data_IF_696387492629
#
_entry.id   IF_696387492629
#
_cell.length_a   1.000
_cell.length_b   1.000
_cell.length_c   1.000
_cell.angle_alpha   90.00
_cell.angle_beta   90.00
_cell.angle_gamma   90.00
#
_symmetry.space_group_name_H-M   'P 1'
#
loop_
_entity.id
_entity.type
_entity.pdbx_description
1 polymer ?
#
# COMPACT_ATOMS: atom_id res chain seq x y z
N UNK A 1 -11.98 -4.82 31.44
CA UNK A 1 -13.17 -4.13 31.07
C UNK A 1 -12.88 -3.47 29.60
N UNK A 2 -13.46 -4.16 28.49
CA UNK A 2 -12.83 -4.46 27.57
C UNK A 2 -13.43 -3.41 26.15
N UNK A 3 -13.08 -2.64 26.79
CA UNK A 3 -13.96 -1.13 25.25
C UNK A 3 -13.20 -0.95 24.02
N UNK A 4 -11.54 -1.52 24.39
CA UNK A 4 -11.04 -1.59 22.65
C UNK A 4 -11.27 -2.56 21.83
N UNK A 5 -11.84 -3.61 22.58
CA UNK A 5 -12.41 -5.29 21.44
C UNK A 5 -13.84 -5.00 20.81
N UNK A 6 -14.41 -3.93 21.72
CA UNK A 6 -16.23 -3.52 21.31
C UNK A 6 -16.04 -2.56 19.95
N UNK A 7 -14.75 -1.23 20.33
CA UNK A 7 -14.43 -0.37 19.23
C UNK A 7 -13.72 -1.12 17.88
N UNK A 8 -13.30 -2.00 18.06
CA UNK A 8 -12.33 -3.12 16.98
C UNK A 8 -13.37 -3.85 16.07
N UNK A 9 -14.87 -4.16 16.98
CA UNK A 9 -15.31 -4.98 15.76
C UNK A 9 -16.26 -4.03 15.26
N UNK A 10 -16.78 -2.88 15.76
CA UNK A 10 -17.51 -2.47 15.45
C UNK A 10 -17.22 -1.58 13.96
N UNK A 11 -15.64 -1.43 13.68
CA UNK A 11 -15.01 -0.91 12.72
C UNK A 11 -14.83 -1.50 11.82
N UNK A 12 -15.08 -2.78 12.12
CA UNK A 12 -14.92 -4.02 11.15
C UNK A 12 -16.27 -3.88 10.39
N UNK A 13 -17.57 -4.31 11.16
CA UNK A 13 -18.95 -3.56 10.99
C UNK A 13 -19.16 -2.98 10.10
N UNK A 14 -18.26 -1.76 10.47
CA UNK A 14 -18.96 -0.57 9.39
C UNK A 14 -18.39 -0.77 7.89
N UNK A 15 -17.30 -1.37 8.15
CA UNK A 15 -16.53 -1.41 6.27
C UNK A 15 -17.58 -2.31 5.55
N UNK A 16 -18.48 -3.26 6.13
CA UNK A 16 -19.32 -3.99 5.44
C UNK A 16 -20.75 -3.09 5.46
N UNK A 17 -21.16 -2.94 6.66
CA UNK A 17 -22.39 -2.41 6.56
C UNK A 17 -22.65 -1.14 6.40
N UNK A 18 -21.47 -0.20 6.25
CA UNK A 18 -21.45 1.40 5.91
C UNK A 18 -22.58 1.48 4.56
N UNK A 19 -23.63 2.27 4.35
CA UNK A 19 -23.61 2.78 2.85
C UNK A 19 -23.33 3.94 2.76
N UNK A 20 -23.30 4.49 3.66
CA UNK A 20 -22.66 6.40 3.72
C UNK A 20 -20.89 5.81 4.67
N UNK A 21 -19.77 6.33 3.61
CA UNK A 21 -18.74 6.06 4.01
C UNK A 21 -17.91 7.36 4.59
N UNK A 22 -18.59 8.36 4.46
CA UNK A 22 -18.12 10.01 5.09
C UNK A 22 -17.96 9.51 6.36
N UNK A 23 -16.14 9.80 6.26
CA UNK A 23 -15.59 10.17 7.69
C UNK A 23 -15.22 8.41 8.51
N UNK A 24 -15.60 7.18 7.45
CA UNK A 24 -15.20 6.67 8.32
C UNK A 24 -13.36 6.07 8.35
N UNK A 25 -12.96 6.64 7.40
CA UNK A 25 -11.51 7.09 7.40
C UNK A 25 -10.71 7.93 8.94
N UNK A 26 -11.67 8.97 9.12
CA UNK A 26 -11.84 9.95 10.58
C UNK A 26 -11.62 8.62 11.71
N UNK A 27 -12.55 7.90 11.63
CA UNK A 27 -12.87 6.19 12.80
C UNK A 27 -11.68 5.87 12.75
N UNK A 28 -11.31 5.34 11.58
CA UNK A 28 -9.41 4.39 11.89
C UNK A 28 -8.11 5.38 11.75
N UNK A 29 -8.04 6.18 11.32
CA UNK A 29 -7.25 7.09 12.04
C UNK A 29 -7.64 7.70 13.54
N UNK A 30 -8.50 7.57 13.99
CA UNK A 30 -8.77 7.86 15.73
C UNK A 30 -8.43 6.45 16.35
N UNK A 31 -8.93 5.30 15.79
CA UNK A 31 -8.65 4.03 16.54
C UNK A 31 -7.23 3.90 16.02
N UNK A 32 -6.10 4.36 15.61
CA UNK A 32 -5.01 4.13 15.00
C UNK A 32 -4.00 5.09 15.50
N UNK A 33 -4.79 6.08 17.02
CA UNK A 33 -3.92 6.86 17.51
C UNK A 33 -2.18 6.52 18.36
N UNK A 34 -2.09 5.18 18.58
CA UNK A 34 -0.99 4.64 18.97
C UNK A 34 0.13 4.67 17.82
N UNK A 35 -0.10 4.50 16.99
CA UNK A 35 0.64 4.66 15.81
C UNK A 35 0.99 6.13 15.24
N UNK A 36 0.83 7.12 15.75
CA UNK A 36 0.83 8.87 15.60
C UNK A 36 2.20 8.81 15.98
N UNK A 37 3.12 8.45 16.36
CA UNK A 37 4.29 8.75 16.74
C UNK A 37 5.16 8.00 15.80
N UNK A 38 4.76 7.08 14.79
CA UNK A 38 6.03 6.43 14.27
C UNK A 38 5.07 7.11 12.42
N UNK A 39 3.63 7.33 12.12
CA UNK A 39 3.21 7.73 11.01
C UNK A 39 2.52 8.98 10.75
N UNK A 40 1.90 9.21 9.82
CA UNK A 40 0.96 10.11 9.95
C UNK A 40 -0.27 9.81 9.38
N UNK A 41 -1.32 9.89 10.16
CA UNK A 41 -2.33 9.61 10.46
C UNK A 41 -3.22 10.05 9.33
N UNK A 42 -3.09 11.76 8.82
CA UNK A 42 -4.05 12.55 8.41
C UNK A 42 -3.49 12.59 6.94
N UNK A 43 -2.74 11.74 6.42
CA UNK A 43 -2.06 12.13 4.65
C UNK A 43 -3.26 11.55 3.92
N UNK A 44 -4.50 11.17 4.64
CA UNK A 44 -5.77 10.95 3.36
C UNK A 44 -6.64 11.90 3.87
N UNK A 45 -6.94 12.50 2.46
CA UNK A 45 -7.42 13.61 2.94
C UNK A 45 -8.49 13.62 1.92
N UNK A 46 -10.10 12.89 1.60
CA UNK A 46 -10.58 12.73 0.37
C UNK A 46 -11.15 14.25 0.14
N UNK A 47 -11.10 15.19 0.66
CA UNK A 47 -11.28 16.21 -0.29
C UNK A 47 -10.26 16.96 -0.95
N UNK A 48 -9.28 16.48 -0.95
CA UNK A 48 -7.91 17.26 -1.27
C UNK A 48 -7.83 16.59 -2.79
N UNK A 49 -8.66 16.64 -3.59
CA UNK A 49 -8.65 16.46 -4.99
C UNK A 49 -8.46 17.46 -6.10
N UNK A 50 -7.74 18.72 -5.72
CA UNK A 50 -6.95 19.72 -5.95
C UNK A 50 -6.05 20.08 -5.52
N UNK A 51 -3.98 19.91 -5.60
CA UNK A 51 -3.60 20.79 -5.50
C UNK A 51 -1.88 20.29 -3.64
N UNK A 52 -2.08 18.71 -4.18
CA UNK A 52 -0.72 18.59 -2.98
C UNK A 52 0.06 19.12 -3.75
N UNK A 53 0.99 20.20 -3.39
CA UNK A 53 2.45 20.42 -2.71
C UNK A 53 2.74 19.53 -1.69
N UNK A 54 2.92 18.16 -1.08
CA UNK A 54 3.03 17.44 -0.05
C UNK A 54 4.29 18.00 0.23
N UNK A 55 4.15 18.63 1.26
CA UNK A 55 5.00 19.15 3.00
C UNK A 55 5.85 18.33 2.84
N UNK A 56 7.19 18.63 2.67
CA UNK A 56 8.30 17.22 2.63
C UNK A 56 8.12 17.47 4.47
N UNK A 57 7.13 16.71 5.29
CA UNK A 57 7.75 16.72 6.46
C UNK A 57 8.75 15.65 6.91
N UNK A 58 9.26 15.83 7.68
CA UNK A 58 10.42 15.12 8.44
C UNK A 58 10.08 13.34 8.58
N UNK A 59 10.86 12.73 8.56
CA UNK A 59 10.36 11.34 8.44
C UNK A 59 10.43 11.37 9.95
N UNK A 60 9.15 10.64 10.50
CA UNK A 60 9.57 10.33 12.41
C UNK A 60 10.29 8.99 12.42
N UNK A 61 11.15 8.98 13.33
CA UNK A 61 12.41 8.11 14.24
C UNK A 61 11.14 6.69 14.35
N UNK A 62 12.23 6.27 13.46
CA UNK A 62 12.17 4.42 13.40
C UNK A 62 12.12 4.20 14.61
N UNK A 63 10.85 3.45 15.03
CA UNK A 63 10.72 2.99 15.81
C UNK A 63 11.77 2.08 16.58
N UNK A 64 12.10 1.69 17.87
CA UNK A 64 12.99 0.86 18.41
C UNK A 64 11.66 -0.69 18.93
N UNK A 65 12.24 -1.83 18.55
CA UNK A 65 11.55 -2.76 18.95
C UNK A 65 10.49 -2.86 19.93
N UNK A 66 11.24 -2.35 20.99
CA UNK A 66 10.93 -2.48 22.54
C UNK A 66 9.84 -1.60 22.07
N UNK A 67 9.35 -0.23 21.60
CA UNK A 67 7.84 0.69 21.67
C UNK A 67 6.98 0.16 20.93
N UNK A 68 7.59 -0.69 19.47
CA UNK A 68 6.33 -1.34 18.60
C UNK A 68 5.68 -2.86 19.69
N UNK A 69 6.16 -2.74 20.03
CA UNK A 69 6.15 -4.71 20.52
C UNK A 69 4.85 -4.65 21.16
N UNK A 70 4.01 -3.37 22.28
CA UNK A 70 2.97 -3.58 23.06
C UNK A 70 1.90 -3.51 21.83
N UNK A 71 2.14 -2.29 21.00
CA UNK A 71 1.44 -2.07 19.55
C UNK A 71 0.92 -3.16 18.63
N UNK A 72 2.34 -3.76 18.26
CA UNK A 72 1.68 -5.26 17.55
C UNK A 72 1.48 -6.28 18.38
N UNK A 73 1.47 -6.64 19.70
CA UNK A 73 0.48 -7.47 20.20
C UNK A 73 -0.93 -6.66 20.23
N UNK A 74 -1.37 -5.78 20.13
CA UNK A 74 -2.75 -4.88 20.49
C UNK A 74 -3.63 -4.70 19.12
N UNK A 75 -2.47 -4.54 17.81
CA UNK A 75 -3.28 -4.65 17.09
C UNK A 75 -3.13 -5.11 15.59
N UNK A 76 -2.29 -6.47 16.08
CA UNK A 76 -1.43 -7.25 15.11
C UNK A 76 -2.70 -7.71 13.96
N UNK A 77 -4.20 -8.80 15.12
CA UNK A 77 -5.15 -9.37 14.35
C UNK A 77 -6.11 -8.22 13.64
N UNK A 78 -6.70 -7.52 14.43
CA UNK A 78 -7.10 -6.10 13.57
C UNK A 78 -6.77 -5.95 12.32
N UNK A 79 -5.10 -5.35 12.40
CA UNK A 79 -4.94 -5.15 11.18
C UNK A 79 -4.83 -6.06 9.99
N UNK A 80 -4.70 -7.85 10.22
CA UNK A 80 -4.88 -8.87 9.32
C UNK A 80 -6.23 -9.25 9.10
N UNK A 81 -7.41 -9.15 9.83
CA UNK A 81 -8.86 -8.74 9.52
C UNK A 81 -9.51 -7.50 8.61
N UNK A 82 -8.78 -6.30 9.20
CA UNK A 82 -8.91 -5.48 8.02
C UNK A 82 -8.76 -5.75 6.50
N UNK A 83 -7.26 -5.81 6.52
CA UNK A 83 -6.51 -5.87 5.03
C UNK A 83 -7.70 -6.94 4.00
N UNK A 84 -7.66 -8.31 5.20
CA UNK A 84 -8.32 -9.26 4.86
C UNK A 84 -9.82 -8.76 3.56
N UNK A 85 -10.64 -7.57 5.02
CA UNK A 85 -11.87 -7.66 4.42
C UNK A 85 -11.98 -6.12 3.45
N UNK A 86 -11.10 -5.56 3.70
CA UNK A 86 -10.41 -4.06 2.21
C UNK A 86 -10.15 -4.77 1.16
N UNK A 87 -9.42 -6.01 1.20
CA UNK A 87 -9.09 -6.70 -0.43
C UNK A 87 -10.27 -7.53 -1.07
N UNK A 88 -11.35 -7.76 0.12
CA UNK A 88 -12.41 -8.46 -0.65
C UNK A 88 -13.42 -7.62 -1.10
N UNK A 89 -13.59 -6.40 -0.47
CA UNK A 89 -14.51 -5.33 -0.67
C UNK A 89 -14.22 -4.67 -1.62
N UNK A 90 -12.76 -4.42 -2.19
CA UNK A 90 -12.12 -3.86 -3.05
C UNK A 90 -12.31 -4.55 -4.66
N UNK A 91 -12.25 -5.87 -4.42
CA UNK A 91 -12.24 -7.03 -5.70
C UNK A 91 -12.15 -6.76 -6.77
N UNK A 92 -13.55 -6.11 -7.35
CA UNK A 92 -14.12 -5.82 -8.56
C UNK A 92 -14.35 -4.32 -8.55
N UNK A 93 -14.30 -3.74 -9.47
CA UNK A 93 -14.46 -2.69 -9.58
C UNK A 93 -16.04 -2.75 -9.89
N UNK A 94 -16.63 -2.12 -9.88
CA UNK A 94 -18.08 -1.82 -10.08
C UNK A 94 -18.41 -1.79 -11.49
N UNK A 95 -18.98 -2.50 -12.59
CA UNK A 95 -19.09 -2.35 -13.61
C UNK A 95 -20.86 -1.62 -13.84
N UNK A 96 -21.09 -0.79 -14.44
CA UNK A 96 -21.86 -0.40 -14.88
C UNK A 96 -23.49 -0.40 -14.74
N UNK A 97 -23.37 0.88 -13.48
CA UNK A 97 -24.55 1.18 -12.67
C UNK A 97 -24.99 2.42 -13.23
N UNK A 98 -26.04 2.80 -12.25
CA UNK A 98 -26.70 4.33 -13.12
C UNK A 98 -25.53 5.27 -12.95
N UNK A 99 -25.37 6.54 -13.34
CA UNK A 99 -24.38 7.60 -12.89
C UNK A 99 -24.45 8.07 -11.71
N UNK A 100 -25.34 7.90 -11.31
CA UNK A 100 -25.29 8.81 -9.30
C UNK A 100 -24.79 7.32 -8.69
N UNK A 101 -25.24 5.92 -8.66
CA UNK A 101 -24.43 4.92 -8.27
C UNK A 101 -22.78 4.70 -8.43
N UNK A 102 -22.52 5.02 -9.41
CA UNK A 102 -21.49 4.95 -9.90
C UNK A 102 -20.50 5.93 -8.87
N UNK A 103 -20.68 6.89 -8.90
CA UNK A 103 -20.47 8.03 -8.02
C UNK A 103 -20.27 8.44 -6.84
N UNK A 104 -21.51 7.62 -6.02
CA UNK A 104 -21.29 7.12 -4.65
C UNK A 104 -20.67 5.83 -4.61
N UNK A 105 -20.52 5.18 -5.19
CA UNK A 105 -19.39 3.74 -5.33
C UNK A 105 -18.11 4.28 -5.39
N UNK A 106 -17.80 4.85 -6.51
CA UNK A 106 -16.63 5.44 -6.34
C UNK A 106 -16.12 6.64 -4.99
N UNK A 107 -16.47 7.10 -4.41
CA UNK A 107 -16.72 8.02 -3.09
C UNK A 107 -16.25 6.82 -1.89
N UNK A 108 -17.05 5.60 -2.22
CA UNK A 108 -17.13 4.44 -0.95
C UNK A 108 -15.46 3.73 -1.41
N UNK A 109 -14.78 3.42 -2.49
CA UNK A 109 -13.83 3.37 -3.12
C UNK A 109 -12.31 4.10 -2.80
N UNK A 110 -12.96 5.17 -2.85
CA UNK A 110 -11.81 6.42 -2.42
C UNK A 110 -11.57 5.96 -0.90
N UNK A 111 -12.75 6.39 -0.22
CA UNK A 111 -12.19 5.66 1.81
C UNK A 111 -12.19 4.70 1.83
N UNK A 112 -12.25 3.65 1.07
CA UNK A 112 -11.78 2.24 1.23
C UNK A 112 -10.23 1.78 0.90
N UNK A 113 -9.84 2.60 -0.06
CA UNK A 113 -8.26 2.44 -0.45
C UNK A 113 -7.52 3.19 0.78
N UNK A 114 -8.04 4.57 1.16
CA UNK A 114 -7.83 5.50 1.98
C UNK A 114 -7.43 4.06 3.01
N UNK A 115 -7.84 4.24 3.56
CA UNK A 115 -7.34 2.84 5.03
C UNK A 115 -7.09 1.87 4.81
N UNK A 116 -7.42 1.45 3.86
CA UNK A 116 -6.44 0.25 3.39
C UNK A 116 -4.96 0.61 2.91
N UNK A 117 -4.55 1.84 2.78
CA UNK A 117 -3.06 2.53 2.39
C UNK A 117 -3.00 2.95 3.91
N UNK A 118 -3.60 3.45 4.97
CA UNK A 118 -3.61 3.54 6.56
C UNK A 118 -3.51 2.21 7.15
N UNK A 119 -3.92 1.26 6.76
CA UNK A 119 -3.53 -0.69 7.43
C UNK A 119 -2.80 -0.99 7.07
N UNK A 120 -1.92 -0.85 5.98
CA UNK A 120 -0.94 -1.26 5.44
C UNK A 120 0.05 -0.37 6.31
N UNK A 121 0.08 0.63 6.38
CA UNK A 121 1.39 1.32 7.12
C UNK A 121 1.53 1.30 8.24
N UNK A 122 0.46 0.98 9.43
CA UNK A 122 0.53 0.19 10.56
C UNK A 122 0.85 -0.49 10.43
N UNK A 123 0.91 -1.61 9.39
CA UNK A 123 1.35 -3.13 9.55
C UNK A 123 2.79 -3.34 9.25
N UNK A 124 3.37 -2.30 8.50
CA UNK A 124 4.43 -1.91 7.86
C UNK A 124 5.24 -1.30 9.47
N UNK A 125 4.85 -0.69 10.17
CA UNK A 125 5.18 -0.13 11.78
C UNK A 125 5.83 -1.05 12.81
N UNK A 126 4.92 -2.21 12.67
CA UNK A 126 5.05 -3.53 13.52
C UNK A 126 5.44 -4.40 12.78
N UNK A 127 5.87 -4.33 11.36
CA UNK A 127 6.39 -5.27 10.73
C UNK A 127 8.20 -6.22 11.58
N UNK A 128 8.52 -5.46 12.32
CA UNK A 128 10.26 -5.89 12.72
C UNK A 128 9.34 -6.92 14.04
N UNK A 129 8.57 -6.65 14.51
CA UNK A 129 7.80 -7.69 15.52
C UNK A 129 7.11 -8.80 15.51
N UNK A 130 6.74 -8.93 13.82
CA UNK A 130 5.95 -9.98 13.40
C UNK A 130 6.94 -10.92 12.89
N UNK A 131 6.08 -12.48 13.00
CA UNK A 131 6.99 -13.75 12.15
C UNK A 131 6.94 -14.10 11.00
N UNK A 132 7.76 -14.34 10.38
CA UNK A 132 7.73 -15.19 8.54
C UNK A 132 8.41 -14.65 7.63
N UNK A 133 8.21 -14.10 6.60
CA UNK A 133 9.10 -13.72 5.68
C UNK A 133 9.12 -12.44 5.65
N UNK A 134 10.04 -11.57 5.59
CA UNK A 134 10.59 -10.31 5.12
C UNK A 134 9.92 -9.07 4.88
N UNK A 135 9.21 -9.46 3.71
CA UNK A 135 8.04 -9.08 2.61
C UNK A 135 6.88 -9.66 3.11
N UNK A 136 6.72 -10.17 3.92
CA UNK A 136 5.25 -10.33 3.80
C UNK A 136 4.25 -9.47 3.56
N UNK A 137 4.33 -8.79 4.87
CA UNK A 137 3.80 -6.54 4.49
C UNK A 137 3.87 -6.42 2.67
N UNK A 138 4.82 -6.82 2.40
CA UNK A 138 4.57 -6.21 1.01
C UNK A 138 3.68 -6.63 -0.17
N UNK A 139 3.54 -8.40 -0.06
CA UNK A 139 2.47 -8.84 -0.46
C UNK A 139 1.30 -8.09 -0.38
N UNK A 140 0.59 -7.74 1.06
CA UNK A 140 -0.49 -6.83 0.96
C UNK A 140 -0.37 -5.67 0.18
N UNK A 141 0.30 -4.52 0.43
CA UNK A 141 0.92 -3.62 0.08
C UNK A 141 0.50 -3.80 -1.46
N UNK A 142 1.25 -4.79 -2.44
CA UNK A 142 0.79 -5.64 -3.59
C UNK A 142 -0.46 -5.09 -4.23
N UNK A 143 -1.14 -5.50 -3.02
CA UNK A 143 -2.30 -6.15 -4.06
C UNK A 143 -3.23 -4.81 -3.51
N UNK A 144 -2.77 -3.59 -2.66
CA UNK A 144 -3.19 -2.24 -2.94
C UNK A 144 -3.21 -1.81 -4.08
N UNK A 145 -1.60 -2.01 -4.71
CA UNK A 145 -1.30 -1.02 -5.75
C UNK A 145 -2.34 -2.02 -7.05
N UNK A 146 -2.56 -3.06 -6.84
CA UNK A 146 -3.59 -3.31 -7.69
C UNK A 146 -4.95 -3.21 -7.87
N UNK A 147 -5.27 -3.14 -6.39
CA UNK A 147 -6.74 -2.35 -6.38
C UNK A 147 -6.75 -0.91 -6.57
N UNK A 148 -6.17 -0.12 -6.30
CA UNK A 148 -5.56 1.10 -7.27
C UNK A 148 -5.66 1.17 -8.70
N UNK A 149 -5.54 0.16 -9.40
CA UNK A 149 -5.36 0.57 -10.89
C UNK A 149 -6.52 -0.38 -11.22
N UNK A 150 -7.26 -1.16 -10.86
CA UNK A 150 -8.54 -1.76 -10.56
C UNK A 150 -9.51 -0.78 -10.84
N UNK A 151 -9.27 0.03 -10.22
CA UNK A 151 -10.47 1.26 -9.31
C UNK A 151 -10.15 2.72 -10.19
N UNK A 152 -9.22 2.61 -11.31
CA UNK A 152 -8.67 3.70 -11.91
C UNK A 152 -8.08 4.82 -11.57
N UNK A 153 -7.77 4.55 -10.29
CA UNK A 153 -6.57 5.14 -9.34
C UNK A 153 -5.07 5.21 -10.19
N UNK A 154 -4.85 5.61 -11.13
CA UNK A 154 -3.51 5.19 -11.76
C UNK A 154 -2.52 5.94 -10.72
N UNK A 155 -2.64 7.05 -11.07
CA UNK A 155 -1.57 8.54 -10.46
C UNK A 155 -0.87 7.83 -9.16
N UNK A 156 -2.15 7.09 -7.74
CA UNK A 156 -2.08 6.63 -7.05
C UNK A 156 -1.46 5.32 -7.03
N UNK A 157 -1.72 4.48 -7.86
CA UNK A 157 -1.28 3.18 -7.87
C UNK A 157 0.55 3.22 -8.85
N UNK A 158 0.82 4.37 -9.31
CA UNK A 158 1.86 4.48 -9.42
C UNK A 158 2.48 5.04 -8.37
N UNK A 159 2.35 5.97 -7.57
CA UNK A 159 3.03 6.59 -6.40
C UNK A 159 3.21 5.47 -5.50
N UNK A 160 2.26 4.52 -5.33
CA UNK A 160 2.17 3.44 -3.99
C UNK A 160 3.29 2.42 -4.98
N UNK A 161 3.57 2.10 -5.90
CA UNK A 161 3.87 1.04 -6.68
C UNK A 161 4.81 1.04 -6.17
N UNK A 162 6.03 2.66 -7.11
CA UNK A 162 7.36 2.87 -6.73
C UNK A 162 7.82 2.50 -5.55
N UNK A 163 6.84 3.67 -4.46
CA UNK A 163 7.51 3.36 -2.75
C UNK A 163 7.46 2.11 -2.19
N UNK A 164 6.47 1.03 -2.55
CA UNK A 164 6.65 -0.45 -2.56
C UNK A 164 8.33 -0.92 -3.10
N UNK A 165 8.17 -1.02 -4.02
CA UNK A 165 9.79 -1.31 -5.17
C UNK A 165 10.86 -0.46 -4.35
N UNK A 166 10.87 0.66 -3.88
CA UNK A 166 11.94 1.56 -3.11
C UNK A 166 11.64 0.49 -1.90
N UNK A 167 10.73 0.42 -1.00
CA UNK A 167 10.87 0.12 0.73
C UNK A 167 11.72 -1.53 0.45
N UNK A 168 10.83 -2.38 -0.70
CA UNK A 168 11.98 -3.51 -0.56
C UNK A 168 13.21 -3.70 -1.15
N UNK A 169 13.46 -2.76 -2.02
CA UNK A 169 14.84 -2.70 -2.05
C UNK A 169 15.92 -2.56 -0.97
N UNK A 170 15.14 -1.36 -0.21
CA UNK A 170 16.11 -0.63 0.86
C UNK A 170 15.68 -2.16 2.16
N UNK A 171 14.72 -3.11 1.78
CA UNK A 171 14.70 -4.45 2.95
C UNK A 171 15.38 -5.23 2.23
N UNK A 172 15.64 -5.56 1.66
CA UNK A 172 16.60 -6.77 0.93
C UNK A 172 17.97 -6.47 0.73
N UNK A 173 18.04 -5.45 0.40
CA UNK A 173 19.86 -4.88 0.58
C UNK A 173 19.82 -4.70 -1.12
N UNK A 174 20.82 -3.43 -0.93
CA UNK A 174 21.07 -3.88 -2.57
C UNK A 174 22.51 -2.45 -2.61
N UNK A 175 23.29 -3.23 -3.38
CA UNK A 175 24.64 -2.83 -3.75
C UNK A 175 24.64 -1.67 -3.96
N UNK A 176 25.69 -0.76 -3.23
CA UNK A 176 26.04 0.66 -3.18
C UNK A 176 26.31 1.31 -4.43
N UNK A 177 26.88 0.02 -5.29
CA UNK A 177 26.91 0.32 -6.93
C UNK A 177 25.97 0.50 -7.16
N UNK A 178 24.86 0.34 -6.93
CA UNK A 178 23.37 0.37 -8.43
C UNK A 178 22.68 1.68 -7.80
N UNK A 179 23.04 1.73 -6.33
CA UNK A 179 22.42 3.31 -5.85
C UNK A 179 23.08 4.64 -6.83
N UNK A 180 24.08 4.55 -7.69
CA UNK A 180 24.11 5.46 -8.81
C UNK A 180 23.29 6.26 -9.69
N UNK A 181 22.63 4.47 -10.22
CA UNK A 181 22.22 5.02 -11.47
C UNK A 181 20.24 5.80 -10.95
N UNK A 182 20.02 6.23 -11.63
CA UNK A 182 18.29 7.12 -11.22
C UNK A 182 17.33 6.77 -11.81
N UNK A 183 17.86 5.13 -12.66
CA UNK A 183 16.41 4.18 -12.62
C UNK A 183 16.93 2.60 -12.47
N UNK A 184 17.68 2.29 -11.24
CA UNK A 184 17.30 1.06 -10.30
C UNK A 184 16.48 1.45 -9.82
N UNK A 185 15.32 0.08 -9.91
CA UNK A 185 14.07 0.18 -9.13
C UNK A 185 13.82 -1.07 -8.53
N UNK A 186 14.17 -2.60 -9.12
CA UNK A 186 14.24 -3.68 -8.82
C UNK A 186 15.25 -4.07 -8.08
N UNK A 187 15.02 -4.85 -6.72
CA UNK A 187 16.12 -5.57 -6.24
C UNK A 187 17.24 -6.52 -7.54
N UNK A 188 18.15 -6.86 -7.48
CA UNK A 188 18.92 -8.32 -8.42
C UNK A 188 18.38 -9.49 -7.67
N UNK A 189 17.68 -10.76 -7.88
CA UNK A 189 17.81 -11.47 -7.22
C UNK A 189 18.77 -12.44 -6.95
N UNK A 190 19.80 -11.97 -7.72
CA UNK A 190 20.70 -13.07 -7.63
C UNK A 190 21.62 -12.56 -6.37
N UNK A 191 21.60 -11.48 -6.05
CA UNK A 191 22.21 -10.96 -4.65
C UNK A 191 21.15 -10.89 -4.06
N UNK A 192 20.07 -11.03 -3.60
CA UNK A 192 19.46 -10.89 -2.33
C UNK A 192 19.13 -12.09 -1.82
N UNK A 193 19.99 -13.24 -2.17
CA UNK A 193 20.11 -14.80 -1.42
C UNK A 193 19.12 -15.40 -1.82
N UNK A 194 18.41 -16.11 -0.90
CA UNK A 194 17.47 -17.31 -0.90
C UNK A 194 15.96 -16.51 -1.31
N UNK A 195 16.07 -15.34 -0.99
CA UNK A 195 14.56 -14.52 -1.12
C UNK A 195 14.57 -14.37 -2.50
N UNK A 196 15.75 -14.17 -3.58
CA UNK A 196 15.78 -14.23 -4.95
C UNK A 196 14.89 -15.06 -5.80
N UNK A 197 14.92 -16.25 -4.97
CA UNK A 197 14.59 -17.59 -5.26
C UNK A 197 13.18 -17.20 -4.85
N UNK A 198 12.27 -16.84 -3.88
CA UNK A 198 11.08 -17.15 -3.23
C UNK A 198 10.03 -16.85 -4.56
N UNK A 199 9.22 -17.58 -5.24
CA UNK A 199 7.80 -17.48 -6.42
C UNK A 199 6.80 -16.64 -5.77
N UNK A 200 6.55 -16.08 -4.74
CA UNK A 200 6.08 -15.25 -3.67
C UNK A 200 6.55 -13.96 -3.88
N UNK A 201 7.92 -13.63 -3.79
CA UNK A 201 8.25 -12.57 -4.20
C UNK A 201 8.52 -12.26 -5.83
N UNK A 202 8.96 -13.04 -6.19
CA UNK A 202 8.78 -12.70 -7.33
C UNK A 202 7.51 -12.66 -8.11
N UNK A 203 6.34 -13.23 -8.04
CA UNK A 203 5.30 -13.14 -8.33
C UNK A 203 4.29 -11.02 -7.69
N UNK A 204 5.17 -10.55 -6.41
CA UNK A 204 4.92 -9.49 -6.30
C UNK A 204 5.00 -8.49 -7.14
N UNK A 205 6.61 -8.85 -7.72
CA UNK A 205 7.60 -8.02 -7.88
C UNK A 205 7.25 -7.52 -9.57
N UNK A 206 6.51 -8.84 -10.45
CA UNK A 206 6.15 -8.89 -11.45
C UNK A 206 4.83 -8.76 -11.41
N UNK A 207 3.51 -8.65 -10.49
CA UNK A 207 2.66 -7.95 -10.53
C UNK A 207 2.67 -6.34 -10.15
N UNK A 208 4.14 -5.55 -9.36
CA UNK A 208 3.42 -4.63 -9.19
C UNK A 208 4.56 -3.59 -10.26
N UNK A 209 5.09 -4.33 -11.39
CA UNK A 209 5.75 -4.02 -12.48
C UNK A 209 4.51 -4.00 -13.58
N UNK A 210 3.87 -5.05 -13.74
CA UNK A 210 2.65 -4.57 -14.35
C UNK A 210 1.67 -3.65 -14.07
N UNK A 211 1.28 -3.64 -13.00
CA UNK A 211 0.55 -2.33 -13.19
C UNK A 211 1.28 -1.13 -12.69
N UNK A 212 2.37 -0.49 -13.24
CA UNK A 212 3.13 0.19 -13.38
C UNK A 212 3.40 0.67 -15.25
N UNK A 213 3.49 -0.88 -15.74
CA UNK A 213 3.33 -1.00 -17.13
C UNK A 213 1.66 0.17 -17.66
N UNK A 214 0.72 -0.87 -16.65
CA UNK A 214 -0.54 -0.40 -17.21
C UNK A 214 -1.34 1.43 -16.96
N UNK A 215 -0.36 1.90 -15.88
CA UNK A 215 -0.96 2.87 -15.58
C UNK A 215 -0.69 4.56 -16.45
N UNK A 216 0.53 4.44 -17.21
CA UNK A 216 0.57 5.50 -17.96
C UNK A 216 -0.08 5.05 -19.24
N UNK A 217 -0.58 4.17 -19.98
CA UNK A 217 -0.76 3.73 -21.07
C UNK A 217 -2.30 3.50 -20.45
N UNK A 218 -3.01 3.55 -19.61
CA UNK A 218 -4.15 3.49 -19.24
C UNK A 218 -5.17 5.13 -18.66
N UNK A 219 -3.78 5.66 -18.20
CA UNK A 219 -3.75 7.19 -17.72
C UNK A 219 -3.85 8.34 -19.40
N UNK A 220 -3.34 7.38 -20.32
CA UNK A 220 -3.22 8.57 -21.10
C UNK A 220 -1.63 9.21 -21.64
N UNK A 221 -0.81 9.03 -20.39
CA UNK A 221 0.89 9.90 -20.39
C UNK A 221 1.07 9.86 -21.42
N UNK A 222 1.38 11.20 -21.93
CA UNK A 222 2.47 11.70 -22.93
C UNK A 222 3.74 11.97 -21.89
N UNK A 223 3.96 11.59 -20.93
CA UNK A 223 5.55 12.17 -20.12
C UNK A 223 6.51 11.06 -20.43
N UNK A 224 7.51 11.13 -21.46
CA UNK A 224 8.59 10.43 -21.81
C UNK A 224 9.26 9.83 -20.97
N UNK A 225 9.42 10.53 -19.65
CA UNK A 225 9.75 9.85 -18.53
C UNK A 225 9.23 8.83 -18.17
N UNK A 226 7.85 8.99 -18.23
CA UNK A 226 7.35 7.37 -17.30
C UNK A 226 7.16 6.22 -18.21
N UNK A 227 7.51 6.75 -19.66
CA UNK A 227 7.73 5.54 -20.36
C UNK A 227 9.29 5.32 -20.45
N UNK A 228 10.01 5.56 -20.36
CA UNK A 228 11.71 5.53 -19.96
C UNK A 228 11.62 4.67 -18.67
N UNK A 229 10.80 4.90 -17.81
CA UNK A 229 10.59 4.35 -16.83
C UNK A 229 10.03 2.87 -16.30
N UNK A 230 9.01 2.78 -17.56
CA UNK A 230 8.59 1.41 -17.76
C UNK A 230 9.80 0.22 -18.79
N UNK A 231 10.06 1.42 -19.28
CA UNK A 231 11.61 0.39 -20.31
C UNK A 231 12.45 -0.28 -19.44
N UNK A 232 12.83 0.55 -18.22
CA UNK A 232 14.01 0.30 -17.31
C UNK A 232 13.25 -1.16 -16.64
N UNK A 233 12.17 -0.61 -15.95
CA UNK A 233 11.69 -1.85 -14.96
C UNK A 233 11.06 -3.02 -15.87
N UNK A 234 11.16 -3.49 -17.58
CA UNK A 234 10.68 -4.32 -18.05
C UNK A 234 12.07 -5.01 -18.10
N UNK A 235 13.51 -4.48 -18.40
CA UNK A 235 14.45 -4.88 -18.36
C UNK A 235 14.93 -5.71 -16.99
N UNK A 236 14.67 -4.93 -16.06
CA UNK A 236 14.96 -5.11 -14.67
C UNK A 236 14.22 -6.23 -14.26
N UNK A 237 13.33 -6.63 -14.58
CA UNK A 237 11.98 -7.62 -14.23
C UNK A 237 12.69 -9.17 -14.95
N UNK A 238 13.64 -9.12 -15.94
CA UNK A 238 13.63 -10.28 -17.37
C UNK A 238 14.09 -11.39 -15.76
N UNK A 239 15.55 -10.75 -14.68
CA UNK A 239 16.14 -12.02 -14.41
C UNK A 239 15.27 -12.38 -12.96
N UNK A 240 13.63 -11.88 -12.58
CA UNK A 240 12.71 -12.35 -11.87
C UNK A 240 11.82 -13.61 -12.64
N UNK A 241 12.02 -13.52 -13.81
CA UNK A 241 10.77 -14.43 -14.42
C UNK A 241 11.59 -15.15 -15.06
N UNK A 242 11.80 -16.33 -14.40
CA UNK A 242 12.39 -18.22 -14.54
C UNK A 242 11.03 -18.57 -15.14
#
# INVERSE_FOLDING_TARGET
MNTGQADAASLLESLVASRDVGGLYLRFASFFRPFEDFIFLDDYNPSAVSKKTRRKRKPKELPTKEKIRPIARQFHQFLCNALKLLSDLLKRSPCNGAVDDDVMQNEKAIELLGIYRLTIHCLLCIAPCLTGQPYSVHLQWGQLVRRLEIWNKYSDAEEEGFSLLENLRKLLGTPPSLLKSTMFFLPDPSVVGSAGADPQLACLVSEVVIVLTYCPFKSQSRDVGAFKRILALAEQLQPWVW
#
